data_IF_761185611901
#
_entry.id   IF_761185611901
#
_cell.length_a   1.000
_cell.length_b   1.000
_cell.length_c   1.000
_cell.angle_alpha   90.00
_cell.angle_beta   90.00
_cell.angle_gamma   90.00
#
_symmetry.space_group_name_H-M   'P 1'
#
loop_
_entity.id
_entity.type
_entity.pdbx_description
1 polymer ?
#
# COMPACT_ATOMS: atom_id res chain seq x y z
N UNK A 1 -8.01 -28.39 -7.32
CA UNK A 1 -6.81 -28.43 -7.05
C UNK A 1 -6.72 -27.06 -6.94
N UNK A 2 -6.95 -26.28 -5.53
CA UNK A 2 -6.82 -24.89 -5.03
C UNK A 2 -5.88 -24.43 -5.42
N UNK A 3 -5.74 -22.97 -6.03
CA UNK A 3 -4.32 -22.62 -6.39
C UNK A 3 -4.50 -22.07 -5.10
N UNK A 4 -3.67 -21.96 -4.29
CA UNK A 4 -3.28 -20.90 -3.14
C UNK A 4 -2.94 -19.53 -3.58
N UNK A 5 -3.62 -18.32 -3.64
CA UNK A 5 -3.64 -17.24 -4.32
C UNK A 5 -2.46 -16.95 -3.60
N UNK A 6 -1.25 -16.70 -4.32
CA UNK A 6 -0.12 -16.35 -3.81
C UNK A 6 0.02 -14.66 -3.59
N UNK A 7 0.19 -14.04 -2.56
CA UNK A 7 0.14 -12.55 -2.06
C UNK A 7 1.81 -12.46 -2.88
N UNK A 8 2.13 -11.76 -2.77
CA UNK A 8 3.64 -10.65 -3.15
C UNK A 8 4.12 -10.83 -1.73
N UNK A 9 5.07 -11.36 -1.63
CA UNK A 9 6.38 -11.00 -0.01
C UNK A 9 5.37 -9.45 0.07
N UNK A 10 5.03 -9.51 1.64
CA UNK A 10 4.37 -7.92 1.89
C UNK A 10 5.95 -7.68 3.18
N UNK A 11 5.49 -6.91 3.29
CA UNK A 11 6.13 -6.39 4.69
C UNK A 11 5.66 -5.09 5.34
N UNK A 12 5.89 -4.49 6.50
CA UNK A 12 5.74 -3.37 6.64
C UNK A 12 6.78 -2.62 7.56
N UNK A 13 6.29 -1.30 7.91
CA UNK A 13 7.75 -0.32 8.22
C UNK A 13 6.94 0.85 9.07
N UNK A 14 7.35 0.94 10.16
CA UNK A 14 6.87 2.21 10.67
C UNK A 14 7.69 2.91 12.08
N UNK A 15 7.12 4.06 12.12
CA UNK A 15 7.87 5.01 13.01
C UNK A 15 7.22 4.35 14.72
N UNK A 16 8.19 4.20 15.33
CA UNK A 16 7.77 3.77 16.85
C UNK A 16 6.66 4.59 17.54
N UNK A 17 7.06 5.95 17.06
CA UNK A 17 6.08 7.32 17.69
C UNK A 17 5.24 7.33 16.96
N UNK A 18 3.87 7.86 17.46
CA UNK A 18 2.57 8.38 16.74
C UNK A 18 2.98 9.52 15.90
N UNK A 19 2.47 9.19 14.98
CA UNK A 19 2.45 10.99 13.57
C UNK A 19 1.36 11.03 13.72
N UNK A 20 1.27 12.71 14.02
CA UNK A 20 -0.07 13.31 13.74
C UNK A 20 -0.88 13.41 12.28
N UNK A 21 -1.43 11.94 12.48
CA UNK A 21 -1.63 11.79 11.05
C UNK A 21 -3.20 12.34 10.77
N UNK A 22 -3.81 13.18 11.58
CA UNK A 22 -5.43 13.94 11.48
C UNK A 22 -5.54 14.94 10.12
N UNK A 23 -4.48 15.41 9.83
CA UNK A 23 -4.36 16.86 9.43
C UNK A 23 -4.29 16.46 7.88
N UNK A 24 -3.86 14.95 7.55
CA UNK A 24 -3.23 14.81 5.86
C UNK A 24 -4.49 14.57 5.53
N UNK A 25 -5.65 14.62 5.91
CA UNK A 25 -6.77 14.13 5.00
C UNK A 25 -8.20 15.62 4.74
N UNK A 26 -7.89 16.66 5.78
CA UNK A 26 -8.82 17.36 5.63
C UNK A 26 -8.97 18.09 4.54
N UNK A 27 -7.73 18.82 3.68
CA UNK A 27 -7.54 19.70 2.32
C UNK A 27 -8.16 19.00 1.46
N UNK A 28 -7.67 17.49 1.14
CA UNK A 28 -8.36 16.68 0.10
C UNK A 28 -9.79 16.78 0.26
N UNK A 29 -10.21 16.06 1.14
CA UNK A 29 -11.56 15.99 1.66
C UNK A 29 -12.31 16.90 1.05
N UNK A 30 -11.75 18.23 1.60
CA UNK A 30 -12.93 19.55 1.43
C UNK A 30 -12.87 20.33 -0.19
N UNK A 31 -11.55 19.82 -0.94
CA UNK A 31 -11.46 20.25 -2.53
C UNK A 31 -12.03 19.19 -3.23
N UNK A 32 -12.26 17.72 -2.80
CA UNK A 32 -13.42 17.09 -3.29
C UNK A 32 -14.43 17.29 -3.34
N UNK A 33 -15.31 17.91 -1.97
CA UNK A 33 -16.60 18.11 -1.31
C UNK A 33 -17.01 19.53 -2.28
N UNK A 34 -16.12 20.13 -2.46
CA UNK A 34 -16.10 21.80 -3.30
C UNK A 34 -15.56 21.50 -4.95
N UNK A 35 -15.76 19.42 -5.47
CA UNK A 35 -15.84 19.98 -6.98
C UNK A 35 -14.74 19.62 -7.24
N UNK A 36 -13.34 20.08 -6.48
CA UNK A 36 -12.06 20.48 -7.35
C UNK A 36 -11.68 19.17 -8.30
N UNK A 37 -11.58 19.64 -9.88
CA UNK A 37 -11.44 18.75 -10.43
C UNK A 37 -10.17 17.84 -10.33
N UNK A 38 -9.18 18.33 -10.30
CA UNK A 38 -7.96 17.81 -9.39
C UNK A 38 -7.93 16.94 -8.51
N UNK A 39 -8.93 17.30 -7.38
CA UNK A 39 -9.20 16.47 -6.43
C UNK A 39 -9.92 15.00 -6.52
N UNK A 40 -11.09 15.54 -7.17
CA UNK A 40 -11.92 14.13 -7.68
C UNK A 40 -11.15 13.33 -9.24
N UNK A 41 -10.78 13.86 -10.16
CA UNK A 41 -9.96 12.98 -10.68
C UNK A 41 -8.85 12.24 -10.24
N UNK A 42 -8.01 13.04 -9.24
CA UNK A 42 -7.19 12.39 -8.57
C UNK A 42 -7.67 10.86 -6.77
N UNK A 43 -8.67 11.42 -7.06
CA UNK A 43 -9.51 10.48 -5.88
C UNK A 43 -10.00 9.11 -6.91
N UNK A 44 -10.54 9.66 -7.62
CA UNK A 44 -11.13 8.71 -9.12
C UNK A 44 -9.96 7.44 -9.79
N UNK A 45 -8.41 8.24 -10.24
CA UNK A 45 -7.41 7.10 -10.10
C UNK A 45 -7.30 6.80 -8.80
N UNK A 46 -7.09 6.76 -8.08
CA UNK A 46 -6.48 6.03 -7.11
C UNK A 46 -7.68 4.69 -6.30
N UNK A 47 -8.98 5.27 -6.89
CA UNK A 47 -9.84 4.31 -7.05
C UNK A 47 -9.73 3.01 -7.74
N UNK A 48 -9.76 3.75 -8.89
CA UNK A 48 -9.25 2.73 -10.46
C UNK A 48 -7.97 1.88 -10.07
N UNK A 49 -6.95 2.51 -9.16
CA UNK A 49 -5.63 0.99 -9.26
C UNK A 49 -6.49 0.51 -8.04
N UNK A 50 -6.75 0.40 -7.24
CA UNK A 50 -7.75 -0.28 -6.28
C UNK A 50 -8.26 -1.21 -6.92
N UNK A 51 -9.04 -0.92 -8.03
CA UNK A 51 -9.99 -2.15 -8.84
C UNK A 51 -9.20 -2.85 -9.21
N UNK A 52 -7.80 -2.30 -9.80
CA UNK A 52 -7.09 -3.36 -10.94
C UNK A 52 -6.26 -4.24 -9.90
N UNK A 53 -5.94 -3.62 -8.80
CA UNK A 53 -4.97 -4.46 -7.59
C UNK A 53 -5.90 -5.30 -7.39
N UNK A 54 -7.26 -5.65 -7.20
CA UNK A 54 -8.08 -6.74 -6.59
C UNK A 54 -7.62 -7.96 -7.40
N UNK A 55 -8.03 -7.20 -8.88
CA UNK A 55 -8.29 -8.17 -10.12
C UNK A 55 -6.54 -8.91 -10.28
N UNK A 56 -5.29 -8.09 -10.02
CA UNK A 56 -3.94 -8.64 -9.68
C UNK A 56 -3.93 -9.85 -8.79
N UNK A 57 -4.40 -9.56 -7.08
CA UNK A 57 -4.26 -10.39 -6.67
C UNK A 57 -5.34 -11.46 -6.87
N UNK A 58 -6.13 -11.30 -7.14
CA UNK A 58 -6.74 -12.60 -7.31
C UNK A 58 -6.52 -13.88 -8.80
N UNK A 59 -5.47 -13.10 -9.66
CA UNK A 59 -4.75 -13.89 -10.85
C UNK A 59 -3.62 -14.10 -10.19
N UNK A 60 -3.11 -13.97 -8.71
CA UNK A 60 -1.80 -13.70 -7.90
C UNK A 60 0.03 -13.01 -8.74
N UNK A 61 -0.66 -11.89 -9.29
CA UNK A 61 0.08 -11.50 -10.27
C UNK A 61 0.71 -10.13 -9.78
N UNK A 62 1.86 -10.36 -8.74
CA UNK A 62 3.14 -10.07 -7.91
C UNK A 62 3.35 -8.76 -8.59
N UNK A 63 3.71 -9.18 -9.91
CA UNK A 63 4.44 -8.26 -10.56
C UNK A 63 3.10 -6.76 -10.82
N UNK A 64 2.23 -7.19 -11.19
CA UNK A 64 0.94 -6.04 -11.53
C UNK A 64 0.74 -5.68 -10.13
N UNK A 65 0.64 -6.24 -8.81
CA UNK A 65 1.17 -6.24 -7.57
C UNK A 65 1.67 -4.66 -7.15
N UNK A 66 3.43 -5.23 -7.49
CA UNK A 66 4.51 -4.43 -7.30
C UNK A 66 3.97 -3.10 -7.92
N UNK A 67 3.91 -2.99 -9.15
CA UNK A 67 3.62 -1.59 -9.97
C UNK A 67 2.84 -0.62 -9.66
N UNK A 68 1.31 -1.70 -9.29
CA UNK A 68 0.38 -1.16 -8.55
C UNK A 68 0.49 -0.16 -7.26
N UNK A 69 1.04 -0.91 -6.57
CA UNK A 69 1.51 0.05 -5.10
C UNK A 69 1.95 0.90 -5.38
N UNK A 70 3.19 1.27 -6.02
CA UNK A 70 4.06 2.60 -7.23
C UNK A 70 3.18 3.33 -7.49
N UNK A 71 2.00 3.21 -8.57
CA UNK A 71 1.73 3.93 -8.79
C UNK A 71 0.17 4.74 -7.99
N UNK A 72 -0.22 4.03 -6.90
CA UNK A 72 -1.30 3.91 -5.80
C UNK A 72 -0.28 5.52 -4.93
N UNK A 73 0.99 4.99 -4.69
CA UNK A 73 2.16 6.20 -4.11
C UNK A 73 2.29 7.45 -4.88
N UNK A 74 2.34 7.14 -5.83
CA UNK A 74 2.74 8.31 -6.91
C UNK A 74 1.55 9.20 -7.07
N UNK A 75 0.24 8.55 -7.60
CA UNK A 75 -1.02 9.03 -7.52
C UNK A 75 -1.20 10.44 -6.07
N UNK A 76 -1.16 9.33 -4.64
CA UNK A 76 -1.41 9.97 -3.81
C UNK A 76 -0.37 11.20 -3.34
N UNK A 77 1.33 10.75 -3.95
CA UNK A 77 1.94 12.33 -3.62
C UNK A 77 1.74 13.30 -4.51
N UNK A 78 1.31 13.45 -5.78
CA UNK A 78 0.58 14.54 -6.67
C UNK A 78 -0.94 15.27 -6.34
N UNK A 79 -1.48 14.23 -5.66
CA UNK A 79 -2.49 14.72 -5.07
C UNK A 79 -2.94 15.42 -3.53
N UNK A 80 -1.71 15.18 -3.07
CA UNK A 80 -1.43 15.53 -1.49
C UNK A 80 -0.29 16.26 -1.69
N UNK A 81 1.14 16.27 -2.09
CA UNK A 81 2.09 17.18 -2.17
C UNK A 81 2.95 16.45 -1.01
N UNK A 82 4.43 16.36 -1.16
CA UNK A 82 5.16 16.56 -0.61
C UNK A 82 5.30 17.48 0.96
N UNK A 83 4.81 18.56 0.76
CA UNK A 83 4.56 19.70 2.50
C UNK A 83 3.25 18.65 3.17
N UNK A 84 2.88 18.04 2.87
CA UNK A 84 1.41 17.77 3.79
C UNK A 84 1.91 16.14 4.09
N UNK A 85 2.26 15.50 3.01
CA UNK A 85 2.43 14.06 3.51
C UNK A 85 3.71 14.10 4.24
N UNK A 86 4.79 14.58 4.31
CA UNK A 86 5.70 15.02 5.67
C UNK A 86 7.43 14.31 5.50
N UNK A 87 8.31 14.62 6.07
CA UNK A 87 9.64 14.26 5.86
C UNK A 87 10.01 12.46 5.99
N UNK A 88 9.32 12.35 7.03
CA UNK A 88 9.14 11.01 7.75
C UNK A 88 8.61 10.00 6.72
N UNK A 89 7.45 10.42 6.56
CA UNK A 89 6.70 9.85 5.39
C UNK A 89 7.68 9.23 4.24
N UNK A 90 7.94 10.30 3.86
CA UNK A 90 8.42 10.10 2.63
C UNK A 90 9.95 9.64 2.52
N UNK A 91 10.22 9.73 3.66
CA UNK A 91 11.95 8.77 4.06
C UNK A 91 11.26 7.16 3.83
N UNK A 92 10.18 7.23 4.78
CA UNK A 92 9.78 6.01 5.03
C UNK A 92 9.77 4.92 3.17
N UNK A 93 9.25 6.14 2.38
CA UNK A 93 8.92 5.40 0.87
C UNK A 93 10.34 5.33 0.26
N UNK A 94 10.95 6.30 0.67
CA UNK A 94 12.51 6.10 -0.59
C UNK A 94 13.56 5.61 0.26
N UNK A 95 13.25 4.67 1.49
CA UNK A 95 14.38 4.06 1.97
C UNK A 95 14.07 2.19 0.98
N UNK A 96 13.01 2.38 0.93
CA UNK A 96 12.28 0.84 0.36
C UNK A 96 12.60 1.16 -1.29
N UNK A 97 12.45 2.64 -1.97
CA UNK A 97 12.44 2.52 -3.54
C UNK A 97 14.19 2.71 -3.70
N UNK A 98 15.09 2.99 -2.65
CA UNK A 98 16.49 2.96 -3.12
C UNK A 98 16.82 1.90 -2.80
N UNK A 99 16.45 0.79 -2.52
CA UNK A 99 16.51 -0.76 -2.55
C UNK A 99 15.82 -1.63 -3.38
N UNK A 100 15.07 -0.88 -4.52
CA UNK A 100 14.58 -1.84 -5.13
C UNK A 100 13.30 -2.28 -5.13
N UNK A 101 12.49 -1.98 -3.81
CA UNK A 101 11.63 -2.33 -3.17
C UNK A 101 10.45 -1.26 -3.33
N UNK A 102 9.36 -1.80 -3.02
CA UNK A 102 8.00 -0.44 -3.56
C UNK A 102 6.95 -0.73 -2.24
N UNK A 103 6.73 0.54 -1.73
CA UNK A 103 6.06 1.08 -0.53
C UNK A 103 4.93 1.69 -0.90
N UNK A 104 3.82 1.68 -0.47
CA UNK A 104 2.43 3.12 -0.05
C UNK A 104 2.24 3.01 1.11
N UNK A 105 1.50 3.79 1.46
CA UNK A 105 0.78 4.31 2.84
C UNK A 105 -0.47 3.20 2.85
N UNK A 106 -0.48 2.74 3.99
CA UNK A 106 -2.00 1.47 4.57
C UNK A 106 -3.17 2.44 4.74
N UNK A 107 -2.56 2.98 5.60
CA UNK A 107 -3.49 4.65 5.99
C UNK A 107 -3.35 5.96 5.92
N UNK A 108 -3.30 7.22 6.63
CA UNK A 108 -2.96 8.57 6.90
C UNK A 108 -1.38 8.88 6.66
N UNK A 109 -0.55 7.83 7.03
CA UNK A 109 1.05 7.93 7.35
C UNK A 109 1.30 7.49 8.27
N UNK A 110 2.96 7.77 8.70
CA UNK A 110 3.58 6.73 9.75
C UNK A 110 3.77 5.34 9.80
N UNK A 111 3.26 4.37 8.95
CA UNK A 111 3.86 3.34 8.48
C UNK A 111 3.55 3.27 7.04
N UNK A 112 4.04 2.33 6.47
CA UNK A 112 4.23 1.89 5.12
C UNK A 112 4.11 0.76 4.73
N UNK A 113 3.09 -0.01 3.95
CA UNK A 113 3.25 -1.75 3.52
C UNK A 113 4.31 -1.65 1.96
N UNK A 114 5.04 -2.62 2.11
CA UNK A 114 5.94 -2.25 0.70
C UNK A 114 5.61 -3.93 0.53
N UNK A 115 6.56 -4.41 -0.86
CA UNK A 115 6.78 -5.57 -1.41
C UNK A 115 8.33 -5.49 -1.92
N UNK A 116 8.86 -6.58 -2.53
CA UNK A 116 10.44 -6.79 -2.92
C UNK A 116 10.39 -8.33 -2.85
N UNK A 117 11.07 -8.27 -4.16
CA UNK A 117 11.44 -9.55 -3.96
C UNK A 117 12.65 -10.14 -3.09
N UNK A 118 12.91 -10.99 -3.21
CA UNK A 118 13.06 -11.84 -1.47
C UNK A 118 14.49 -11.80 -1.66
N UNK A 119 15.35 -11.63 -2.44
CA UNK A 119 16.86 -11.42 -2.56
C UNK A 119 17.03 -9.48 -1.89
N UNK A 120 16.54 -8.61 -1.74
CA UNK A 120 15.89 -7.22 -1.73
C UNK A 120 15.63 -7.36 0.27
N UNK A 121 15.10 -8.42 0.58
CA UNK A 121 14.49 -8.05 2.00
C UNK A 121 15.25 -7.75 2.79
N UNK A 122 16.55 -8.23 2.91
CA UNK A 122 17.18 -8.39 3.96
C UNK A 122 17.69 -6.96 3.77
N UNK A 123 18.42 -6.40 3.25
CA UNK A 123 19.15 -5.14 2.61
C UNK A 123 17.60 -4.11 3.29
N UNK A 124 16.59 -4.25 2.74
CA UNK A 124 15.26 -3.34 2.79
C UNK A 124 15.17 -3.24 4.76
N UNK A 125 15.08 -4.54 4.92
CA UNK A 125 14.95 -4.23 6.78
C UNK A 125 16.12 -3.68 7.16
N UNK A 126 17.45 -3.77 6.84
CA UNK A 126 18.88 -3.40 7.66
C UNK A 126 18.81 -1.52 7.67
N UNK A 127 18.00 -0.97 5.94
CA UNK A 127 18.05 0.13 5.87
C UNK A 127 17.07 0.63 6.59
N UNK A 128 15.92 0.42 7.14
CA UNK A 128 14.57 0.87 7.83
C UNK A 128 15.06 0.72 9.56
N UNK A 129 15.68 -0.45 9.75
CA UNK A 129 16.30 -0.44 11.41
C UNK A 129 17.60 0.60 11.41
N UNK A 130 18.44 0.72 10.74
CA UNK A 130 19.50 1.85 10.84
C UNK A 130 18.83 3.18 10.36
N UNK A 131 17.86 3.43 10.18
CA UNK A 131 17.04 4.73 10.00
C UNK A 131 15.64 4.64 11.55
N UNK A 132 16.09 3.92 12.27
CA UNK A 132 15.55 3.64 13.60
C UNK A 132 13.78 3.98 13.28
N UNK A 133 13.72 2.81 12.15
CA UNK A 133 12.03 2.37 12.17
C UNK A 133 11.62 1.27 12.18
N UNK A 134 10.66 0.72 12.92
CA UNK A 134 10.24 -0.85 13.31
C UNK A 134 9.94 -1.29 11.75
N UNK A 135 10.49 -2.85 12.01
CA UNK A 135 10.22 -3.59 10.34
C UNK A 135 9.70 -4.75 10.51
N UNK A 136 8.58 -4.94 9.54
CA UNK A 136 7.87 -6.55 10.29
C UNK A 136 7.34 -7.23 8.79
N UNK A 137 8.26 -8.43 8.55
CA UNK A 137 7.42 -9.20 7.35
C UNK A 137 6.06 -9.80 7.66
N UNK A 138 5.13 -9.89 6.65
CA UNK A 138 4.03 -10.23 7.14
C UNK A 138 3.79 -11.40 6.68
N UNK A 139 2.88 -11.61 7.53
CA UNK A 139 2.58 -12.97 7.37
C UNK A 139 0.98 -13.44 6.96
N UNK A 140 0.47 -13.17 5.86
CA UNK A 140 -1.37 -13.54 5.61
C UNK A 140 -1.66 -14.53 6.14
N UNK A 141 -2.76 -14.62 6.54
CA UNK A 141 -3.60 -15.67 7.20
C UNK A 141 -4.82 -15.98 6.45
N UNK A 142 -5.01 -17.43 5.53
CA UNK A 142 -5.81 -17.69 4.95
C UNK A 142 -6.82 -18.82 5.67
N UNK A 143 -8.04 -17.93 6.22
CA UNK A 143 -8.58 -18.69 6.94
C UNK A 143 -9.43 -20.67 5.98
N UNK A 144 -9.47 -21.60 6.54
CA UNK A 144 -9.57 -22.59 6.28
C UNK A 144 -11.19 -22.14 4.96
N UNK A 145 -11.23 -23.15 4.00
CA UNK A 145 -12.74 -22.30 3.47
C UNK A 145 -13.49 -22.83 3.94
N UNK A 146 -15.01 -22.09 4.96
CA UNK A 146 -15.50 -22.73 5.14
C UNK A 146 -16.83 -23.51 4.44
N UNK A 147 -17.41 -24.95 4.93
CA UNK A 147 -17.94 -25.73 3.64
C UNK A 147 -18.89 -25.03 3.21
N UNK A 148 -19.56 -23.62 3.96
CA UNK A 148 -20.73 -23.61 3.33
C UNK A 148 -20.68 -22.38 2.12
N UNK A 149 -18.92 -22.09 1.82
CA UNK A 149 -18.97 -20.87 0.86
C UNK A 149 -19.48 -21.33 -0.62
N UNK A 150 -19.56 -22.45 -0.91
CA UNK A 150 -19.97 -23.33 -1.97
C UNK A 150 -21.02 -23.29 -2.43
N UNK A 151 -22.30 -22.56 -1.90
CA UNK A 151 -23.56 -22.75 -2.06
C UNK A 151 -23.81 -21.27 -2.40
N UNK A 152 -23.18 -20.67 -2.84
CA UNK A 152 -23.54 -19.16 -2.99
C UNK A 152 -22.89 -18.93 -4.67
N UNK A 153 -22.25 -19.53 -5.29
CA UNK A 153 -21.57 -19.46 -6.40
C UNK A 153 -22.82 -20.13 -8.02
N UNK A 154 -23.80 -21.14 -6.76
CA UNK A 154 -24.66 -21.61 -7.62
C UNK A 154 -26.07 -21.16 -8.17
N UNK A 155 -26.41 -20.06 -7.32
CA UNK A 155 -27.36 -19.17 -7.68
C UNK A 155 -27.63 -17.94 -8.12
N UNK A 156 -26.18 -17.45 -9.05
CA UNK A 156 -26.61 -16.54 -9.70
C UNK A 156 -26.32 -16.82 -11.40
#
# INVERSE_FOLDING_TARGET
>A
MGSTQALPLLWLAYCGEPSDSGAIHSDVKQRWHAGDPVAVAGMEQIADVAKRAKVAIALGDATECKKLMAENFSLRRALFGDAVLGRTNLQLIDIAAKHGGVAKFPGSGGAVVGTCDEGQLDAIRKAYEAASFVFVVLKPHFPAASPGAALVEAAN
#
